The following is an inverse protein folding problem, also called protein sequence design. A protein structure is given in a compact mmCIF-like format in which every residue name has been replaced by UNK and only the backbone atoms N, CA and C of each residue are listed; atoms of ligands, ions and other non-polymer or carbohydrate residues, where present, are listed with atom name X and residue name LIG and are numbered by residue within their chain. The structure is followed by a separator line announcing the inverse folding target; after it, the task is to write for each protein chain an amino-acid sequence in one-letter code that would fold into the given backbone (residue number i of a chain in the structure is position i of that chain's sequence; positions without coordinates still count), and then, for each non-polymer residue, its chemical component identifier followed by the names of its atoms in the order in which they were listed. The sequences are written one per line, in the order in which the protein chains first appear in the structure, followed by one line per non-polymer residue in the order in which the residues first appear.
data_IF_899550859713
#
_entry.id   IF_899550859713
#
_cell.length_a   1.000
_cell.length_b   1.000
_cell.length_c   1.000
_cell.angle_alpha   90.00
_cell.angle_beta   90.00
_cell.angle_gamma   90.00
#
_symmetry.space_group_name_H-M   'P 1'
#
loop_
_entity.id
_entity.type
_entity.pdbx_description
1 polymer ?
#
# COMPACT_ATOMS: atom_id res chain seq x y z
N UNK A 1 13.44 3.12 -17.16
CA UNK A 1 14.51 3.51 -16.47
C UNK A 1 14.44 4.60 -15.16
N UNK A 2 14.92 5.10 -14.42
CA UNK A 2 14.96 6.03 -13.45
C UNK A 2 16.09 6.63 -11.74
N UNK A 3 15.87 7.80 -11.77
CA UNK A 3 16.96 7.66 -10.76
C UNK A 3 16.34 8.66 -9.47
N UNK A 4 16.27 8.24 -8.31
CA UNK A 4 16.06 8.55 -7.00
C UNK A 4 17.02 9.15 -6.01
N UNK A 5 17.20 10.23 -5.43
CA UNK A 5 18.63 10.64 -4.09
C UNK A 5 17.23 10.51 -2.68
N UNK A 6 17.92 9.30 -2.26
CA UNK A 6 17.70 10.03 -0.41
C UNK A 6 18.63 11.46 -0.18
N UNK A 7 18.52 11.73 1.25
CA UNK A 7 19.55 12.55 1.68
C UNK A 7 21.10 12.42 1.56
N UNK A 8 21.69 11.23 1.58
CA UNK A 8 22.69 10.63 2.33
C UNK A 8 22.67 9.42 1.14
N UNK A 9 22.25 9.11 0.25
CA UNK A 9 22.34 8.16 -1.06
C UNK A 9 21.54 8.31 -2.24
N UNK A 10 22.09 7.85 -3.36
CA UNK A 10 21.12 7.87 -4.26
C UNK A 10 21.05 6.01 -5.01
N UNK A 11 19.75 6.17 -5.69
CA UNK A 11 19.34 4.92 -6.35
C UNK A 11 19.49 5.35 -8.29
N UNK A 12 19.05 4.15 -8.61
CA UNK A 12 19.19 4.06 -10.32
C UNK A 12 18.19 2.94 -10.74
N UNK A 13 17.42 2.84 -11.48
CA UNK A 13 16.11 1.75 -11.84
C UNK A 13 17.08 1.47 -13.06
N UNK A 14 17.60 0.14 -13.20
CA UNK A 14 17.91 0.05 -14.82
C UNK A 14 16.80 -0.46 -15.61
N UNK A 15 17.10 -0.61 -17.24
CA UNK A 15 16.40 -1.10 -18.12
C UNK A 15 15.79 -2.67 -18.05
N UNK A 16 16.42 -3.46 -16.91
CA UNK A 16 16.22 -4.59 -16.86
C UNK A 16 15.70 -5.28 -15.54
N UNK A 17 14.82 -3.74 -15.11
CA UNK A 17 14.15 -4.00 -13.70
C UNK A 17 14.83 -3.94 -12.70
N UNK A 18 16.19 -3.97 -12.15
CA UNK A 18 16.70 -4.06 -11.36
C UNK A 18 17.31 -2.44 -10.77
N UNK A 19 17.94 -2.22 -9.08
CA UNK A 19 18.49 -1.26 -8.75
C UNK A 19 19.86 -1.41 -8.33
N UNK A 20 20.29 0.09 -8.71
CA UNK A 20 21.61 0.24 -8.22
C UNK A 20 21.42 1.31 -6.93
N UNK A 21 22.70 0.95 -5.76
CA UNK A 21 22.36 2.07 -5.09
C UNK A 21 24.08 2.57 -4.25
N UNK A 22 24.20 3.66 -4.19
CA UNK A 22 25.44 4.34 -3.47
C UNK A 22 25.18 5.18 -2.98
N UNK A 23 26.13 5.65 -2.03
CA UNK A 23 26.16 6.64 -0.83
C UNK A 23 26.23 6.06 0.56
N UNK A 24 26.12 6.65 1.50
CA UNK A 24 25.86 6.43 2.63
C UNK A 24 24.91 5.25 2.94
N UNK A 25 25.66 4.35 3.40
CA UNK A 25 24.67 3.02 4.09
C UNK A 25 25.55 2.68 5.51
N UNK A 26 25.14 3.51 6.72
CA UNK A 26 24.94 3.71 7.93
C UNK A 26 23.79 2.72 8.89
N UNK A 27 22.61 2.82 7.90
CA UNK A 27 21.22 2.01 8.20
C UNK A 27 20.71 0.89 7.21
N UNK A 28 22.07 0.22 6.63
CA UNK A 28 21.52 -0.47 4.96
C UNK A 28 20.39 0.59 4.01
N UNK A 29 20.95 1.85 3.54
CA UNK A 29 20.17 2.22 2.56
C UNK A 29 20.41 1.90 1.43
N UNK A 30 21.76 1.02 0.81
CA UNK A 30 21.83 -0.12 -0.47
C UNK A 30 21.49 -1.08 -0.41
N UNK A 31 20.71 -1.29 0.74
CA UNK A 31 19.79 -2.35 0.47
C UNK A 31 20.70 -4.21 -0.11
N UNK A 32 22.07 -4.09 0.18
CA UNK A 32 22.87 -4.97 -0.41
C UNK A 32 23.19 -5.80 0.73
N UNK A 33 22.85 -6.12 1.99
CA UNK A 33 23.18 -6.68 2.72
C UNK A 33 24.27 -6.60 3.91
N UNK A 34 24.59 -5.30 3.72
CA UNK A 34 25.65 -4.79 4.41
C UNK A 34 25.44 -3.50 5.24
N UNK A 35 25.89 -3.20 6.35
CA UNK A 35 26.21 -1.79 6.92
C UNK A 35 27.00 -1.30 6.68
N UNK A 36 27.88 -0.17 6.24
CA UNK A 36 28.78 0.33 6.37
C UNK A 36 28.83 2.05 6.31
N UNK A 37 29.72 2.44 6.50
CA UNK A 37 30.01 4.23 6.22
C UNK A 37 28.95 4.45 5.00
N UNK A 38 29.71 4.00 3.54
CA UNK A 38 28.70 4.05 2.53
C UNK A 38 29.79 3.64 1.22
N UNK A 39 29.12 3.36 0.31
CA UNK A 39 29.69 3.28 -0.90
C UNK A 39 29.70 4.44 -1.78
N UNK A 40 31.08 4.45 -2.50
CA UNK A 40 31.48 5.03 -3.26
C UNK A 40 31.37 5.11 -4.96
N UNK A 41 30.84 4.08 -4.73
CA UNK A 41 30.67 3.19 -6.42
C UNK A 41 28.88 2.26 -6.43
N UNK A 42 28.11 2.16 -7.38
CA UNK A 42 26.88 1.41 -7.32
C UNK A 42 27.05 -0.45 -7.59
N UNK A 43 26.72 0.05 -5.84
CA UNK A 43 26.29 -1.72 -5.50
C UNK A 43 24.94 -2.06 -6.05
N UNK A 44 24.73 -3.32 -6.38
CA UNK A 44 23.20 -4.10 -6.52
C UNK A 44 22.62 -4.22 -5.39
N UNK A 45 21.25 -3.99 -5.34
CA UNK A 45 20.26 -4.06 -4.47
C UNK A 45 20.12 -5.64 -4.20
N UNK A 46 19.92 -6.05 -3.31
CA UNK A 46 20.13 -7.41 -3.14
C UNK A 46 18.51 -7.92 -3.15
N UNK A 47 17.68 -9.07 -3.59
CA UNK A 47 16.63 -9.30 -2.75
C UNK A 47 16.06 -9.49 -1.65
N UNK A 48 14.95 -9.95 -1.32
CA UNK A 48 14.19 -10.10 0.13
C UNK A 48 14.88 -11.21 0.91
N UNK A 49 15.47 -10.78 1.95
CA UNK A 49 16.53 -12.14 2.67
C UNK A 49 18.25 -12.23 2.24
N UNK A 50 18.43 -11.41 1.27
CA UNK A 50 19.45 -11.43 0.67
C UNK A 50 19.42 -12.71 -0.38
N UNK A 51 18.11 -13.07 -0.68
CA UNK A 51 18.24 -13.97 -2.08
C UNK A 51 18.38 -12.97 -3.30
N UNK A 52 19.16 -13.41 -4.16
CA UNK A 52 19.60 -13.04 -5.41
C UNK A 52 19.56 -11.30 -5.28
N UNK A 53 18.82 -10.69 -6.45
CA UNK A 53 18.23 -9.32 -6.74
C UNK A 53 17.08 -8.84 -6.65
N UNK A 54 16.66 -7.74 -6.25
CA UNK A 54 15.39 -6.83 -6.29
C UNK A 54 15.21 -6.92 -7.86
N UNK A 55 14.15 -7.08 -8.65
CA UNK A 55 14.48 -7.22 -9.95
C UNK A 55 12.57 -6.81 -10.21
N UNK A 56 12.02 -6.53 -11.02
CA UNK A 56 10.93 -6.03 -11.99
C UNK A 56 10.16 -4.90 -11.24
N UNK A 57 11.49 -3.94 -10.65
CA UNK A 57 11.07 -2.54 -9.96
C UNK A 57 10.73 -1.94 -11.78
N UNK A 58 9.63 -1.23 -11.26
CA UNK A 58 8.99 0.26 -12.21
C UNK A 58 9.10 1.47 -11.67
N UNK A 59 9.37 1.78 -10.44
CA UNK A 59 9.54 2.94 -9.77
C UNK A 59 10.51 2.94 -8.63
N UNK A 60 11.20 4.25 -8.15
CA UNK A 60 12.22 4.15 -6.52
C UNK A 60 12.04 5.29 -6.29
N UNK A 61 11.98 5.47 -4.70
CA UNK A 61 12.05 6.95 -4.10
C UNK A 61 12.99 6.45 -3.05
N UNK A 62 13.89 7.54 -2.73
CA UNK A 62 14.82 7.82 -1.22
C UNK A 62 13.90 8.19 -0.43
N UNK A 63 13.90 8.59 0.29
CA UNK A 63 13.94 8.96 2.09
C UNK A 63 15.07 9.58 3.00
N UNK A 64 15.11 9.80 3.70
CA UNK A 64 15.98 10.38 4.39
C UNK A 64 17.64 9.67 4.90
N UNK A 65 16.89 8.36 5.10
CA UNK A 65 18.14 7.47 5.61
C UNK A 65 17.40 5.85 5.00
N UNK A 66 16.16 5.78 4.36
CA UNK A 66 15.81 4.46 3.68
C UNK A 66 14.86 5.10 2.10
N UNK A 67 14.86 3.77 1.59
CA UNK A 67 14.93 3.56 -0.04
C UNK A 67 13.36 2.80 -0.17
N UNK A 68 12.19 2.84 -1.22
CA UNK A 68 11.34 2.51 -1.56
C UNK A 68 11.63 2.06 -3.25
N UNK A 69 11.19 1.11 -3.77
CA UNK A 69 10.71 0.49 -4.87
C UNK A 69 9.22 -0.13 -4.90
N UNK A 70 8.84 0.49 -6.06
CA UNK A 70 7.61 -0.41 -6.52
C UNK A 70 8.04 -1.53 -7.48
N UNK A 71 7.47 -2.53 -7.36
CA UNK A 71 7.55 -3.29 -8.53
C UNK A 71 6.17 -3.52 -9.44
N UNK A 72 6.30 -4.20 -10.38
CA UNK A 72 5.14 -3.94 -11.71
C UNK A 72 4.06 -4.92 -11.22
N UNK A 73 4.18 -5.99 -9.82
CA UNK A 73 2.73 -6.80 -9.87
C UNK A 73 2.23 -5.68 -8.78
N UNK A 74 2.78 -4.32 -8.37
CA UNK A 74 2.03 -3.65 -7.50
C UNK A 74 2.23 -3.89 -6.05
N UNK A 75 3.37 -4.54 -5.55
CA UNK A 75 3.63 -4.98 -4.54
C UNK A 75 5.31 -3.53 -4.41
N UNK A 76 5.50 -3.07 -2.86
CA UNK A 76 6.00 -2.21 -2.70
C UNK A 76 7.11 -2.71 -1.51
N UNK A 77 8.40 -1.90 -2.15
CA UNK A 77 9.25 -2.87 -0.81
C UNK A 77 10.55 -1.58 -0.13
N UNK A 78 10.61 -2.15 0.72
CA UNK A 78 11.86 -0.83 1.28
C UNK A 78 12.49 -1.41 2.10
N UNK A 79 13.99 -0.35 2.36
CA UNK A 79 15.12 -0.66 2.94
C UNK A 79 15.49 0.60 3.86
N UNK A 80 16.66 0.13 4.40
CA UNK A 80 17.31 1.16 5.06
C UNK A 80 16.87 1.76 6.92
N UNK A 81 17.13 2.91 7.16
CA UNK A 81 16.30 3.36 8.29
C UNK A 81 14.87 2.98 8.61
N UNK A 82 14.68 2.82 10.07
CA UNK A 82 13.13 2.76 10.08
C UNK A 82 13.13 2.54 11.52
N UNK A 83 13.82 3.84 12.13
CA UNK A 83 13.64 4.63 14.13
C UNK A 83 12.22 4.78 13.23
N UNK A 84 11.07 5.80 12.54
CA UNK A 84 9.99 5.87 12.81
C UNK A 84 9.66 5.23 12.02
N UNK A 85 9.36 4.03 11.60
CA UNK A 85 8.55 3.03 10.97
C UNK A 85 8.38 3.13 9.53
N UNK A 86 9.44 3.57 8.75
CA UNK A 86 9.14 4.48 7.58
C UNK A 86 9.14 3.08 6.68
N UNK A 87 9.74 2.01 7.07
CA UNK A 87 9.74 0.90 5.64
C UNK A 87 8.56 0.16 6.26
N UNK A 88 6.86 0.22 6.98
CA UNK A 88 5.79 -0.25 6.52
C UNK A 88 5.62 -1.68 6.79
N UNK A 89 6.90 -2.44 7.59
CA UNK A 89 7.26 -3.94 7.55
C UNK A 89 6.90 -3.95 9.28
N UNK A 90 5.78 -3.36 9.66
CA UNK A 90 5.08 -3.88 10.96
C UNK A 90 6.26 -3.97 12.22
N UNK A 91 7.48 -3.30 11.71
CA UNK A 91 8.40 -2.78 12.87
C UNK A 91 9.31 -1.57 13.34
N UNK A 92 10.33 -1.20 13.75
CA UNK A 92 10.58 0.28 13.97
C UNK A 92 12.64 -0.51 13.77
N UNK A 93 12.62 -1.59 13.35
CA UNK A 93 14.30 -2.21 13.03
C UNK A 93 14.75 -1.57 11.74
N UNK A 94 15.77 -0.99 11.86
CA UNK A 94 16.48 -0.62 10.57
C UNK A 94 16.60 -2.27 9.25
N UNK A 95 16.49 -1.92 8.17
CA UNK A 95 16.70 -3.45 7.25
C UNK A 95 17.83 -2.94 6.20
N UNK A 96 18.83 -4.06 5.85
CA UNK A 96 20.05 -3.59 5.04
C UNK A 96 19.31 -4.83 3.88
N UNK A 97 18.54 -5.10 3.56
CA UNK A 97 17.83 -5.82 2.64
C UNK A 97 16.42 -5.52 2.20
N UNK A 98 15.97 -5.70 1.08
CA UNK A 98 14.53 -4.88 1.30
C UNK A 98 13.27 -6.25 1.86
N UNK A 99 12.42 -5.50 2.17
CA UNK A 99 11.44 -5.92 2.98
C UNK A 99 10.17 -5.45 2.51
N UNK A 100 9.10 -6.38 2.09
CA UNK A 100 7.82 -6.07 1.46
C UNK A 100 7.05 -5.10 2.90
N UNK A 101 6.44 -3.70 2.18
CA UNK A 101 5.12 -3.25 3.05
C UNK A 101 4.04 -3.81 3.18
N UNK A 102 3.76 -3.98 4.57
CA UNK A 102 2.35 -4.57 4.94
C UNK A 102 0.96 -3.77 4.20
N UNK A 103 0.40 -4.49 4.06
CA UNK A 103 -1.09 -3.59 4.05
C UNK A 103 -1.43 -2.70 5.02
N UNK A 104 -3.11 -2.47 4.81
CA UNK A 104 -3.53 -1.66 6.13
C UNK A 104 -3.67 -2.60 7.32
N UNK A 105 -3.43 -1.86 9.12
CA UNK A 105 -3.81 -3.20 9.64
C UNK A 105 -3.07 -3.89 10.05
N UNK A 106 -1.41 -4.01 9.15
CA UNK A 106 -0.34 -5.12 9.39
C UNK A 106 -1.05 -6.87 8.90
N UNK A 107 -2.11 -6.68 7.91
CA UNK A 107 -2.49 -7.64 7.26
C UNK A 107 -2.03 -7.60 5.84
N UNK A 108 -1.58 -8.63 5.50
CA UNK A 108 -0.94 -9.28 4.09
C UNK A 108 -0.37 -7.75 3.81
N UNK A 109 -0.03 -7.99 2.60
CA UNK A 109 1.04 -6.49 2.00
C UNK A 109 0.19 -5.90 1.13
N UNK A 110 0.84 -4.35 1.06
CA UNK A 110 0.64 -3.49 0.19
C UNK A 110 0.36 -3.45 -1.49
N UNK A 111 -0.68 -3.78 -2.32
CA UNK A 111 -0.66 -4.83 -3.45
C UNK A 111 -1.32 -3.19 -4.48
N UNK A 112 -1.55 -3.36 -5.94
CA UNK A 112 -2.05 -2.44 -6.54
C UNK A 112 -1.62 -0.91 -6.42
N UNK A 113 -0.30 -0.47 -6.23
CA UNK A 113 0.30 0.73 -5.70
C UNK A 113 0.61 1.09 -7.33
N UNK A 114 0.86 2.06 -7.26
CA UNK A 114 0.73 3.20 -8.47
C UNK A 114 1.85 4.06 -8.69
N UNK A 115 2.21 4.46 -7.38
CA UNK A 115 2.90 5.64 -7.33
C UNK A 115 3.47 5.39 -5.90
N UNK A 116 4.97 6.27 -5.59
CA UNK A 116 5.60 5.98 -4.30
C UNK A 116 5.96 7.53 -4.18
N UNK A 117 6.94 7.44 -3.03
CA UNK A 117 7.22 8.70 -2.42
C UNK A 117 7.52 8.29 -1.07
N UNK A 118 9.11 9.02 -1.03
CA UNK A 118 10.12 9.45 0.29
C UNK A 118 9.97 10.57 0.78
N UNK A 119 9.41 10.54 2.37
CA UNK A 119 9.52 12.03 3.06
C UNK A 119 11.43 12.10 3.84
N UNK A 120 11.32 12.12 4.77
CA UNK A 120 12.60 12.64 5.53
C UNK A 120 12.38 11.03 6.40
N UNK A 121 10.93 11.32 7.45
CA UNK A 121 10.76 10.26 8.06
C UNK A 121 9.48 9.15 8.03
N UNK A 122 8.75 9.55 6.93
CA UNK A 122 7.93 8.92 6.47
C UNK A 122 8.21 8.48 5.12
N UNK A 123 7.02 7.71 4.44
CA UNK A 123 6.38 6.93 3.24
C UNK A 123 4.99 7.05 2.71
N UNK A 124 4.79 6.92 1.71
CA UNK A 124 3.31 7.68 0.85
C UNK A 124 3.55 6.73 0.01
N UNK A 125 2.62 5.52 -0.39
CA UNK A 125 2.30 4.72 -1.11
C UNK A 125 1.12 5.37 -1.77
N UNK A 126 0.49 5.10 -3.29
CA UNK A 126 -0.74 5.74 -3.97
C UNK A 126 -1.10 4.37 -4.53
N UNK A 127 -2.20 3.70 -3.66
CA UNK A 127 -3.30 2.63 -4.64
C UNK A 127 -3.75 2.93 -5.64
N UNK A 128 -3.56 2.24 -6.40
CA UNK A 128 -4.85 2.49 -7.82
C UNK A 128 -6.04 1.81 -7.55
N UNK A 129 -7.03 2.80 -8.42
CA UNK A 129 -8.30 2.15 -8.31
C UNK A 129 -8.49 1.17 -8.55
N UNK A 130 -8.93 0.14 -7.64
CA UNK A 130 -8.88 -1.42 -8.40
C UNK A 130 -9.19 -1.35 -9.70
N UNK A 131 -9.18 -2.27 -10.95
CA UNK A 131 -9.14 -2.24 -11.94
C UNK A 131 -10.86 -2.56 -11.99
N UNK A 132 -11.57 -1.49 -12.53
CA UNK A 132 -13.05 -1.34 -12.08
C UNK A 132 -13.91 -2.62 -11.85
N UNK A 133 -13.85 -3.13 -10.89
CA UNK A 133 -14.45 -4.38 -10.79
C UNK A 133 -16.14 -4.39 -11.80
N UNK A 134 -15.96 -5.13 -12.99
CA UNK A 134 -17.14 -5.33 -13.66
C UNK A 134 -18.10 -6.08 -12.88
N UNK A 135 -18.86 -5.47 -12.05
CA UNK A 135 -20.32 -6.39 -11.56
C UNK A 135 -21.22 -6.87 -12.58
N UNK A 136 -20.45 -8.08 -12.89
CA UNK A 136 -21.65 -8.49 -13.66
C UNK A 136 -22.54 -9.13 -12.51
N UNK A 137 -23.89 -8.45 -12.81
CA UNK A 137 -25.21 -8.71 -12.40
C UNK A 137 -25.52 -10.21 -13.30
N UNK A 138 -24.98 -11.07 -12.90
CA UNK A 138 -25.55 -12.75 -13.34
C UNK A 138 -26.01 -12.92 -12.38
N UNK A 139 -27.95 -12.44 -12.26
CA UNK A 139 -28.83 -12.69 -11.38
C UNK A 139 -29.71 -13.50 -12.29
N UNK A 140 -29.56 -14.84 -12.61
CA UNK A 140 -31.14 -15.40 -12.67
C UNK A 140 -32.20 -15.23 -12.29
N UNK A 141 -33.03 -14.62 -12.46
CA UNK A 141 -33.97 -14.52 -12.26
C UNK A 141 -35.07 -15.59 -12.41
N UNK A 142 -35.13 -16.49 -11.67
CA UNK A 142 -36.03 -17.56 -11.77
C UNK A 142 -36.81 -17.44 -10.83
N UNK A 143 -38.53 -17.21 -11.33
CA UNK A 143 -39.39 -17.23 -10.20
C UNK A 143 -40.25 -18.03 -10.77
N UNK A 144 -39.59 -19.09 -9.11
CA UNK A 144 -40.43 -21.20 -9.62
C UNK A 144 -41.63 -21.02 -9.05
N UNK A 145 -42.42 -19.70 -8.76
CA UNK A 145 -43.76 -19.92 -8.51
C UNK A 145 -44.70 -19.76 -9.58
N UNK A 146 -44.72 -18.99 -10.84
CA UNK A 146 -45.34 -18.87 -11.85
C UNK A 146 -44.74 -19.58 -13.22
N UNK A 147 -45.72 -19.98 -14.00
CA UNK A 147 -45.49 -21.31 -14.70
C UNK A 147 -45.90 -19.86 -16.29
N UNK A 148 -46.44 -19.33 -15.84
CA UNK A 148 -47.24 -18.94 -17.32
C UNK A 148 -47.32 -17.22 -17.20
N UNK A 149 -46.49 -16.24 -17.47
CA UNK A 149 -46.09 -15.39 -17.31
C UNK A 149 -47.90 -13.70 -17.84
N UNK A 150 -47.71 -12.97 -17.74
CA UNK A 150 -46.75 -11.88 -17.89
C UNK A 150 -46.66 -10.79 -16.49
N UNK A 151 -45.72 -10.07 -16.01
CA UNK A 151 -45.88 -9.00 -15.03
C UNK A 151 -46.46 -8.10 -14.13
N UNK A 152 -46.36 -8.69 -13.01
CA UNK A 152 -47.14 -7.69 -12.02
C UNK A 152 -46.01 -7.36 -10.67
N UNK A 153 -46.02 -5.91 -10.64
CA UNK A 153 -45.30 -5.29 -9.62
C UNK A 153 -45.77 -5.12 -8.43
N UNK A 154 -44.81 -5.85 -7.23
CA UNK A 154 -45.41 -6.29 -6.04
C UNK A 154 -44.32 -4.96 -5.31
N UNK A 155 -45.06 -4.01 -4.95
CA UNK A 155 -44.77 -2.62 -3.96
C UNK A 155 -44.70 -3.38 -2.62
N UNK A 156 -44.01 -4.34 -1.84
CA UNK A 156 -44.02 -5.07 -0.71
C UNK A 156 -42.42 -5.31 -0.14
N UNK A 157 -41.48 -5.40 -0.66
CA UNK A 157 -40.34 -5.66 0.16
C UNK A 157 -39.35 -4.55 0.71
N UNK A 158 -39.41 -4.42 1.28
CA UNK A 158 -37.91 -3.23 2.01
C UNK A 158 -36.93 -4.20 1.66
N UNK A 159 -35.96 -3.30 1.22
CA UNK A 159 -35.02 -3.50 1.04
C UNK A 159 -33.91 -4.08 2.13
N UNK A 160 -33.32 -5.30 1.48
CA UNK A 160 -32.39 -6.27 3.18
C UNK A 160 -31.04 -5.00 2.71
N UNK A 161 -30.59 -4.39 4.07
CA UNK A 161 -29.49 -3.52 4.18
C UNK A 161 -28.52 -4.45 4.13
N UNK A 162 -28.19 -3.56 2.76
CA UNK A 162 -26.64 -3.59 2.42
C UNK A 162 -25.71 -3.86 2.98
N UNK A 163 -25.05 -4.94 3.64
CA UNK A 163 -23.37 -4.72 4.42
C UNK A 163 -22.69 -4.17 3.30
N UNK A 164 -22.95 -2.75 2.79
CA UNK A 164 -21.73 -1.99 2.35
C UNK A 164 -20.03 -1.67 2.70
N UNK A 165 -19.56 -3.32 2.57
CA UNK A 165 -17.72 -2.84 3.20
C UNK A 165 -16.97 -1.88 1.87
N UNK A 166 -17.63 -1.15 2.32
CA UNK A 166 -16.59 0.14 1.40
C UNK A 166 -15.21 0.26 1.51
N UNK A 167 -14.76 -0.22 0.03
CA UNK A 167 -13.29 -0.71 0.03
C UNK A 167 -13.13 0.20 -1.53
N UNK A 168 -13.50 1.50 -1.25
CA UNK A 168 -13.60 2.32 -3.08
C UNK A 168 -13.71 3.57 -2.93
N UNK A 169 -12.15 4.00 -3.50
CA UNK A 169 -11.71 4.96 -4.30
C UNK A 169 -10.90 6.11 -3.48
N UNK A 170 -9.79 6.18 -3.76
CA UNK A 170 -8.68 7.22 -3.30
C UNK A 170 -8.68 7.45 -2.14
N UNK A 171 -8.28 6.56 -0.91
CA UNK A 171 -7.62 6.94 0.26
C UNK A 171 -6.49 7.43 0.64
N UNK A 172 -5.86 8.80 1.00
CA UNK A 172 -4.27 8.87 1.32
C UNK A 172 -4.68 8.72 2.94
N UNK A 173 -3.37 7.42 3.29
CA UNK A 173 -3.03 6.88 4.51
C UNK A 173 -2.55 7.89 5.05
N UNK A 174 -3.03 8.42 5.96
CA UNK A 174 -2.22 9.43 7.13
C UNK A 174 -2.26 8.33 8.61
N UNK A 175 -1.50 7.73 9.22
CA UNK A 175 -1.29 7.09 10.25
C UNK A 175 -1.48 8.32 11.03
N UNK A 176 -2.28 8.32 12.08
CA UNK A 176 -2.24 8.78 13.57
C UNK A 176 -3.12 7.93 14.20
N UNK A 177 -2.64 7.40 15.41
CA UNK A 177 -3.15 6.80 16.42
C UNK A 177 -4.48 7.22 17.20
N UNK A 178 -5.60 6.74 17.36
CA UNK A 178 -7.00 7.03 17.82
C UNK A 178 -7.44 7.45 19.08
N UNK A 179 -8.03 8.32 19.71
CA UNK A 179 -9.21 7.96 20.56
C UNK A 179 -10.38 9.12 20.29
N UNK A 180 -11.47 8.27 20.30
CA UNK A 180 -12.60 8.88 19.82
C UNK A 180 -13.61 8.68 20.75
N UNK A 181 -13.95 9.58 21.56
CA UNK A 181 -15.10 9.82 22.79
C UNK A 181 -16.38 9.64 21.98
N UNK A 182 -17.34 8.30 22.15
CA UNK A 182 -18.83 8.37 22.12
C UNK A 182 -19.63 9.39 23.06
N UNK A 183 -20.53 10.52 22.32
CA UNK A 183 -21.68 10.71 23.29
C UNK A 183 -22.86 9.81 22.81
N UNK A 184 -23.32 9.54 24.31
CA UNK A 184 -24.47 8.88 23.90
C UNK A 184 -25.53 9.57 23.78
N UNK A 185 -26.69 9.08 23.14
CA UNK A 185 -28.16 10.17 22.71
C UNK A 185 -28.85 9.66 23.44
N UNK A 186 -29.43 10.42 24.36
CA UNK A 186 -30.65 10.94 25.41
C UNK A 186 -32.10 11.16 24.39
N UNK A 187 -32.93 10.87 24.25
CA UNK A 187 -33.77 11.45 23.49
C UNK A 187 -34.88 13.20 24.20
N UNK A 188 -35.33 13.20 22.70
CA UNK A 188 -35.85 14.79 23.31
C UNK A 188 -37.21 14.73 22.11
N UNK A 189 -38.26 14.72 23.05
CA UNK A 189 -39.26 14.33 22.66
C UNK A 189 -40.23 15.74 21.83
N UNK A 190 -41.00 15.91 20.74
CA UNK A 190 -41.62 17.56 20.36
C UNK A 190 -43.11 16.71 19.79
N UNK A 191 -44.03 17.54 20.58
CA UNK A 191 -45.33 17.26 19.96
C UNK A 191 -45.42 18.46 18.94
N UNK A 192 -46.42 17.83 17.76
CA UNK A 192 -47.13 19.22 17.36
C UNK A 192 -48.21 19.78 17.88
N UNK A 193 -48.51 21.18 17.42
CA UNK A 193 -49.44 22.04 17.93
C UNK A 193 -51.15 21.49 18.81
#
# INVERSE_FOLDING_TARGET
TAIAGGLLHSLALKSDGTVRAWGQNTSGQSGNGTVTFGSNTPVQVLGPAGAGFLSGVTAIAGGELHSLALKSDGTVWAWGGNGGGQLGNGTNTDSNTPVEVLGPGGVGFLSGVTAIAGGFFHSLALQGAAPSAVFSLSGNWSDTTNPNGPWSYNQGSTPLPLVSNWTGAGSVFVGCNQSAWAPSNSGGNFLPA
#
